data_IF_754197001805
#
_entry.id   IF_754197001805
#
_cell.length_a   1.000
_cell.length_b   1.000
_cell.length_c   1.000
_cell.angle_alpha   90.00
_cell.angle_beta   90.00
_cell.angle_gamma   90.00
#
_symmetry.space_group_name_H-M   'P 1'
#
loop_
_entity.id
_entity.type
_entity.pdbx_description
1 polymer ?
#
# COMPACT_ATOMS: atom_id res chain seq x y z
N UNK A 1 -69.28 8.22 -36.88
CA UNK A 1 -67.81 8.17 -36.67
C UNK A 1 -67.11 9.17 -36.49
N UNK A 2 -67.22 9.56 -34.87
CA UNK A 2 -66.41 9.77 -34.30
C UNK A 2 -65.86 9.89 -33.36
N UNK A 3 -66.30 8.71 -32.78
CA UNK A 3 -65.16 8.31 -31.14
C UNK A 3 -64.23 6.93 -31.88
N UNK A 4 -63.53 6.45 -33.40
CA UNK A 4 -62.81 5.85 -33.34
C UNK A 4 -61.21 6.60 -33.61
N UNK A 5 -60.81 7.97 -34.03
CA UNK A 5 -60.21 8.68 -33.56
C UNK A 5 -59.17 8.99 -32.72
N UNK A 6 -60.62 9.38 -31.80
CA UNK A 6 -59.49 9.80 -30.43
C UNK A 6 -59.04 7.91 -29.87
N UNK A 7 -59.27 7.05 -29.49
CA UNK A 7 -59.17 5.95 -29.14
C UNK A 7 -57.70 5.55 -29.41
N UNK A 8 -57.33 6.00 -30.90
CA UNK A 8 -55.91 5.61 -31.39
C UNK A 8 -54.76 6.91 -31.08
N UNK A 9 -55.20 7.90 -30.80
CA UNK A 9 -53.86 9.04 -30.21
C UNK A 9 -53.88 8.52 -28.74
N UNK A 10 -55.36 8.36 -27.48
CA UNK A 10 -54.60 7.81 -26.37
C UNK A 10 -53.96 6.73 -26.16
N UNK A 11 -54.13 5.81 -27.31
CA UNK A 11 -53.03 4.59 -27.27
C UNK A 11 -51.54 4.72 -27.25
N UNK A 12 -51.44 5.75 -28.80
CA UNK A 12 -50.15 6.44 -28.97
C UNK A 12 -49.64 7.18 -27.72
N UNK A 13 -50.32 7.73 -27.00
CA UNK A 13 -49.84 8.30 -25.74
C UNK A 13 -49.53 7.42 -24.30
N UNK A 14 -50.39 6.06 -24.23
CA UNK A 14 -49.90 5.56 -23.50
C UNK A 14 -48.59 4.07 -23.80
N UNK A 15 -48.15 4.13 -24.82
CA UNK A 15 -46.84 3.36 -25.78
C UNK A 15 -45.90 4.44 -25.48
N UNK A 16 -45.85 5.75 -25.49
CA UNK A 16 -44.45 6.74 -25.60
C UNK A 16 -44.07 6.50 -23.85
N UNK A 17 -44.92 6.57 -22.99
CA UNK A 17 -44.18 6.96 -21.69
C UNK A 17 -43.50 5.22 -20.71
N UNK A 18 -43.58 4.00 -21.67
CA UNK A 18 -43.09 3.27 -21.04
C UNK A 18 -41.65 2.62 -21.76
N UNK A 19 -41.28 3.80 -22.30
CA UNK A 19 -39.65 3.98 -22.80
C UNK A 19 -38.52 4.76 -21.86
N UNK A 20 -38.79 5.09 -20.91
CA UNK A 20 -37.92 4.93 -19.60
C UNK A 20 -37.56 3.30 -18.92
N UNK A 21 -37.04 3.55 -20.21
CA UNK A 21 -35.75 2.02 -19.37
C UNK A 21 -34.84 2.75 -18.67
N UNK A 22 -35.18 2.90 -17.16
CA UNK A 22 -34.15 2.90 -16.12
C UNK A 22 -33.22 2.08 -16.43
N UNK A 23 -31.89 2.78 -17.06
CA UNK A 23 -30.85 1.62 -16.89
C UNK A 23 -30.91 1.94 -15.34
N UNK A 24 -30.92 0.37 -14.95
CA UNK A 24 -30.00 0.08 -14.02
C UNK A 24 -28.26 -0.08 -14.13
N UNK A 25 -27.90 1.24 -14.08
CA UNK A 25 -26.32 1.34 -13.83
C UNK A 25 -26.38 0.08 -12.76
N UNK A 26 -26.35 -0.90 -12.57
CA UNK A 26 -25.41 -2.13 -12.15
C UNK A 26 -24.58 -1.17 -10.98
N UNK A 27 -24.96 -0.23 -10.20
CA UNK A 27 -23.44 0.11 -9.34
C UNK A 27 -23.08 -1.01 -8.47
N UNK A 28 -22.41 -1.87 -9.32
CA UNK A 28 -21.30 -2.39 -8.44
C UNK A 28 -20.61 -1.91 -7.89
N UNK A 29 -21.10 -1.65 -6.43
CA UNK A 29 -20.49 -1.78 -5.08
C UNK A 29 -19.28 -1.33 -5.75
N UNK A 30 -18.48 -0.55 -5.35
CA UNK A 30 -16.78 -0.53 -5.85
C UNK A 30 -16.27 -0.25 -3.83
N UNK A 31 -14.97 -0.69 -4.03
CA UNK A 31 -14.18 -0.19 -2.73
C UNK A 31 -15.06 -0.09 -1.58
N UNK A 32 -15.26 -0.56 -0.28
CA UNK A 32 -15.79 -0.41 1.25
C UNK A 32 -14.70 0.94 1.55
N UNK A 33 -15.32 1.70 2.45
CA UNK A 33 -15.02 2.94 2.80
C UNK A 33 -13.49 2.21 3.67
N UNK A 34 -13.20 0.74 3.67
CA UNK A 34 -11.96 0.32 4.86
C UNK A 34 -10.48 1.09 4.30
N UNK A 35 -9.53 2.19 4.73
CA UNK A 35 -8.69 1.84 4.13
C UNK A 35 -7.56 0.56 3.95
N UNK A 36 -7.10 0.89 2.58
CA UNK A 36 -6.52 -0.83 2.49
C UNK A 36 -4.90 -0.79 2.30
N UNK A 37 -4.16 -1.39 3.56
CA UNK A 37 -2.75 -0.99 3.26
C UNK A 37 -2.31 -2.81 3.00
N UNK A 38 -0.75 -3.04 3.11
CA UNK A 38 0.10 -3.89 2.90
C UNK A 38 -0.28 -5.18 4.05
N UNK A 39 -0.85 -6.52 3.83
CA UNK A 39 -0.73 -7.37 4.19
C UNK A 39 -2.73 -7.64 4.47
N UNK A 40 -3.39 -6.58 4.34
CA UNK A 40 -4.85 -7.15 3.85
C UNK A 40 -4.76 -7.98 3.22
N UNK A 41 -6.08 -8.70 3.03
CA UNK A 41 -6.58 -9.44 2.47
C UNK A 41 -8.41 -9.53 2.02
N UNK A 42 -8.53 -9.83 0.75
CA UNK A 42 -10.22 -10.00 0.72
C UNK A 42 -10.63 -9.24 -0.92
N UNK A 43 -12.25 -9.36 -1.04
CA UNK A 43 -12.52 -8.79 -2.03
C UNK A 43 -11.53 -7.40 -2.19
N UNK A 44 -11.91 -6.15 -1.20
CA UNK A 44 -11.21 -5.16 -1.84
C UNK A 44 -9.75 -5.48 -2.37
N UNK A 45 -8.70 -5.83 -1.66
CA UNK A 45 -7.41 -6.46 -2.38
C UNK A 45 -7.56 -6.87 -3.88
N UNK A 46 -8.68 -7.68 -3.99
CA UNK A 46 -8.65 -7.86 -5.41
C UNK A 46 -9.41 -7.39 -6.62
N UNK A 47 -10.10 -6.26 -5.97
CA UNK A 47 -10.76 -4.93 -6.83
C UNK A 47 -9.58 -3.81 -6.57
N UNK A 48 -8.52 -3.70 -6.07
CA UNK A 48 -7.12 -2.99 -6.21
C UNK A 48 -6.30 -3.42 -7.09
N UNK A 49 -6.06 -4.91 -7.13
CA UNK A 49 -5.17 -5.31 -7.91
C UNK A 49 -6.12 -5.19 -9.59
N UNK A 50 -7.03 -5.70 -9.51
CA UNK A 50 -7.95 -5.71 -10.94
C UNK A 50 -7.68 -4.50 -11.78
N UNK A 51 -8.03 -3.55 -10.63
CA UNK A 51 -7.96 -1.77 -11.33
C UNK A 51 -6.17 -1.41 -11.32
N UNK A 52 -5.35 -1.76 -10.49
CA UNK A 52 -4.53 -1.58 -10.89
C UNK A 52 -3.57 -2.17 -11.99
N UNK A 53 -4.17 -3.69 -12.27
CA UNK A 53 -3.75 -4.20 -13.29
C UNK A 53 -4.15 -3.66 -14.83
N UNK A 54 -5.52 -3.45 -14.36
CA UNK A 54 -6.40 -2.42 -15.59
C UNK A 54 -5.38 -1.62 -16.46
N UNK A 55 -5.30 -0.64 -15.78
CA UNK A 55 -4.40 0.05 -15.52
C UNK A 55 -2.92 0.41 -16.05
N UNK A 56 -2.12 -0.96 -15.93
CA UNK A 56 -1.07 -1.28 -16.06
C UNK A 56 -0.01 -1.30 -15.01
N UNK A 57 -0.38 -0.84 -14.16
CA UNK A 57 0.38 -1.04 -12.83
C UNK A 57 0.78 -2.12 -12.25
N UNK A 58 0.13 -3.11 -12.17
CA UNK A 58 0.43 -4.37 -11.42
C UNK A 58 0.25 -5.91 -12.65
N UNK A 59 1.12 -6.07 -13.37
CA UNK A 59 1.89 -7.59 -13.29
C UNK A 59 1.32 -8.72 -12.88
N UNK A 60 0.84 -8.73 -11.50
CA UNK A 60 1.12 -9.86 -10.59
C UNK A 60 -0.40 -10.92 -11.05
N UNK A 61 -0.47 -11.73 -10.03
CA UNK A 61 -1.67 -12.49 -10.38
C UNK A 61 -2.67 -11.67 -8.97
N UNK A 62 -4.03 -11.41 -9.62
CA UNK A 62 -5.35 -10.97 -8.78
C UNK A 62 -5.68 -12.23 -8.04
N UNK A 63 -5.07 -12.19 -6.42
CA UNK A 63 -5.44 -13.44 -5.55
C UNK A 63 -5.79 -12.85 -3.82
N UNK A 64 -6.29 -11.53 -4.21
CA UNK A 64 -6.82 -10.59 -3.19
C UNK A 64 -5.98 -10.59 -1.33
N UNK A 65 -4.25 -10.80 -1.96
CA UNK A 65 -3.15 -10.70 -0.77
C UNK A 65 -2.55 -9.51 -0.81
N UNK A 66 -2.62 -8.26 -0.44
CA UNK A 66 -2.09 -6.95 -0.49
C UNK A 66 -0.40 -7.66 -0.08
N UNK A 67 0.43 -8.21 -0.95
CA UNK A 67 1.83 -8.71 -1.16
C UNK A 67 2.42 -6.95 -1.49
N UNK A 68 3.98 -7.27 -1.94
CA UNK A 68 4.58 -6.33 -2.37
C UNK A 68 4.61 -5.94 -3.56
N UNK A 69 4.25 -7.00 -4.22
CA UNK A 69 4.07 -6.41 -5.83
C UNK A 69 2.96 -5.26 -5.80
N UNK A 70 1.18 -5.63 -5.39
CA UNK A 70 0.36 -4.51 -5.15
C UNK A 70 0.87 -3.53 -4.51
N UNK A 71 1.48 -3.46 -3.51
CA UNK A 71 2.22 -2.06 -2.85
C UNK A 71 2.99 -1.63 -3.56
N UNK A 72 4.07 -1.87 -4.10
CA UNK A 72 4.54 -0.80 -5.46
C UNK A 72 4.10 -0.60 -7.05
N UNK A 73 2.65 -1.41 -7.35
CA UNK A 73 1.38 -1.01 -7.88
C UNK A 73 1.04 -0.19 -7.86
N UNK A 74 0.64 0.22 -6.27
CA UNK A 74 -0.19 1.37 -5.84
C UNK A 74 0.87 2.36 -5.60
N UNK A 75 1.77 2.47 -5.41
CA UNK A 75 3.20 3.48 -5.20
C UNK A 75 3.18 4.35 -6.37
N UNK A 76 3.76 3.54 -7.44
CA UNK A 76 3.78 3.71 -8.76
C UNK A 76 2.56 4.51 -8.90
N UNK A 77 1.45 3.89 -8.79
CA UNK A 77 -0.03 4.74 -9.47
C UNK A 77 0.13 5.87 -8.68
N UNK A 78 0.19 6.24 -7.63
CA UNK A 78 0.04 7.00 -7.02
C UNK A 78 1.21 8.47 -7.33
N UNK A 79 2.30 8.05 -7.56
CA UNK A 79 3.56 9.12 -8.17
C UNK A 79 2.88 9.64 -9.39
N UNK A 80 2.11 8.62 -10.54
CA UNK A 80 2.29 8.50 -11.87
C UNK A 80 0.57 9.89 -12.13
N UNK A 81 -0.46 9.99 -11.24
CA UNK A 81 -1.51 10.37 -10.76
C UNK A 81 -1.20 11.75 -9.73
N UNK A 82 -0.09 11.81 -9.27
CA UNK A 82 0.31 13.23 -8.69
C UNK A 82 -0.14 13.04 -7.14
N UNK A 83 -0.80 12.14 -6.48
CA UNK A 83 -0.87 11.57 -5.08
C UNK A 83 0.13 11.62 -3.84
N UNK A 84 0.41 11.71 -2.99
CA UNK A 84 0.77 11.57 -1.56
C UNK A 84 1.47 9.87 -2.32
N UNK A 85 2.49 9.56 -2.09
CA UNK A 85 3.09 8.36 -2.70
C UNK A 85 3.30 7.02 -0.91
N UNK A 86 2.21 6.92 -0.63
CA UNK A 86 2.16 6.72 0.80
C UNK A 86 1.50 5.14 1.20
N UNK A 87 1.43 4.37 -0.03
CA UNK A 87 1.23 3.30 -0.28
C UNK A 87 -0.42 2.86 0.19
N UNK A 88 -1.22 3.86 0.69
CA UNK A 88 -2.13 3.30 1.50
C UNK A 88 -3.18 3.65 -0.09
N UNK A 89 -4.25 2.86 -0.07
CA UNK A 89 -5.53 2.72 -0.70
C UNK A 89 -6.60 3.26 -0.02
N UNK A 90 -6.53 4.28 0.32
CA UNK A 90 -7.60 5.76 1.52
C UNK A 90 -8.80 6.44 -0.04
N UNK A 91 -9.68 6.95 0.59
CA UNK A 91 -10.74 7.33 -0.07
C UNK A 91 -10.41 7.74 -1.64
N UNK A 92 -9.16 8.87 -1.47
CA UNK A 92 -8.58 9.99 -2.45
C UNK A 92 -8.17 8.89 -3.39
N UNK A 93 -7.09 7.83 -3.39
CA UNK A 93 -6.75 7.10 -3.92
C UNK A 93 -7.56 5.72 -4.65
N UNK A 94 -8.54 5.64 -3.79
CA UNK A 94 -9.77 4.60 -4.27
C UNK A 94 -10.53 5.76 -5.74
N UNK A 95 -11.03 6.61 -5.05
CA UNK A 95 -11.82 7.50 -6.05
C UNK A 95 -10.84 7.47 -7.40
N UNK A 96 -9.77 7.87 -7.26
CA UNK A 96 -8.62 8.32 -8.58
C UNK A 96 -8.87 6.61 -9.56
N UNK A 97 -8.87 5.58 -8.70
CA UNK A 97 -8.45 4.26 -9.47
C UNK A 97 -9.57 4.26 -9.92
N UNK A 98 -10.87 4.00 -9.40
CA UNK A 98 -12.50 4.27 -9.68
C UNK A 98 -12.39 4.93 -11.43
N UNK A 99 -11.88 6.39 -10.79
CA UNK A 99 -12.22 6.93 -12.19
C UNK A 99 -11.27 6.66 -13.45
N UNK A 100 -9.55 6.07 -13.25
CA UNK A 100 -8.92 5.88 -14.34
C UNK A 100 -8.93 4.28 -14.66
N UNK A 101 -9.96 3.36 -14.00
CA UNK A 101 -9.63 2.11 -14.26
C UNK A 101 -11.26 1.40 -14.38
N UNK A 102 -11.84 0.69 -15.04
CA UNK A 102 -13.03 -0.60 -15.20
C UNK A 102 -12.72 -1.63 -14.23
N UNK A 103 -13.78 -2.33 -13.48
CA UNK A 103 -13.31 -3.41 -13.06
C UNK A 103 -15.03 -4.28 -13.24
N UNK A 104 -14.39 -5.16 -13.79
CA UNK A 104 -15.77 -6.51 -14.21
C UNK A 104 -16.07 -7.51 -12.85
N UNK A 105 -16.06 -6.84 -12.23
CA UNK A 105 -16.58 -7.92 -11.07
C UNK A 105 -17.00 -9.09 -11.21
N UNK A 106 -17.61 -9.74 -11.86
CA UNK A 106 -18.53 -10.49 -12.42
C UNK A 106 -17.33 -11.69 -12.98
N UNK A 107 -16.74 -11.31 -13.90
CA UNK A 107 -15.49 -11.69 -14.78
C UNK A 107 -14.32 -12.17 -13.72
N UNK A 108 -13.61 -10.90 -12.96
CA UNK A 108 -12.76 -11.50 -12.04
C UNK A 108 -13.09 -12.48 -11.19
N UNK A 109 -14.20 -12.37 -10.23
CA UNK A 109 -14.82 -13.38 -9.31
C UNK A 109 -14.83 -14.82 -9.68
N UNK A 110 -16.20 -14.56 -10.94
CA UNK A 110 -15.85 -15.71 -11.77
C UNK A 110 -14.96 -16.91 -12.51
N UNK A 111 -13.29 -16.16 -12.53
CA UNK A 111 -12.24 -16.42 -12.62
C UNK A 111 -11.42 -17.30 -11.41
N UNK A 112 -11.73 -16.49 -10.41
CA UNK A 112 -11.15 -16.82 -9.31
C UNK A 112 -11.80 -18.42 -8.77
N UNK A 113 -13.09 -18.16 -9.01
CA UNK A 113 -13.93 -19.31 -8.25
C UNK A 113 -13.75 -20.57 -9.14
N UNK A 114 -13.44 -20.32 -10.44
CA UNK A 114 -13.05 -21.49 -11.44
C UNK A 114 -11.60 -22.19 -11.23
N UNK A 115 -11.09 -21.07 -10.98
CA UNK A 115 -9.36 -21.35 -10.52
C UNK A 115 -8.44 -21.26 -11.48
N UNK A 116 -9.19 -20.46 -12.25
CA UNK A 116 -8.26 -20.00 -13.81
C UNK A 116 -7.20 -19.15 -13.68
N UNK A 117 -5.81 -19.25 -14.12
CA UNK A 117 -5.11 -18.45 -14.36
C UNK A 117 -5.88 -17.11 -15.35
N UNK A 118 -6.04 -15.59 -14.96
CA UNK A 118 -6.37 -14.81 -15.81
C UNK A 118 -5.64 -13.52 -15.43
N UNK A 119 -6.14 -12.57 -16.49
CA UNK A 119 -5.92 -11.31 -16.03
C UNK A 119 -6.52 -9.84 -16.38
N UNK A 120 -6.64 -9.08 -16.03
CA UNK A 120 -7.77 -7.96 -15.97
C UNK A 120 -6.98 -6.48 -16.68
N UNK A 121 -6.57 -6.93 -17.89
CA UNK A 121 -6.03 -5.42 -18.53
C UNK A 121 -6.92 -4.54 -19.71
N UNK A 122 -6.77 -3.26 -19.75
CA UNK A 122 -7.79 -2.23 -20.31
C UNK A 122 -6.78 -2.54 -21.92
N UNK A 123 -8.29 -2.47 -22.71
CA UNK A 123 -8.26 -3.03 -24.22
C UNK A 123 -7.78 -4.15 -24.70
N UNK A 124 -7.83 -5.07 -23.47
CA UNK A 124 -8.06 -6.48 -24.23
C UNK A 124 -9.42 -7.13 -23.73
N UNK A 125 -9.96 -7.93 -25.01
CA UNK A 125 -11.08 -8.49 -24.98
C UNK A 125 -11.18 -9.51 -23.88
N UNK A 126 -11.81 -9.49 -22.86
CA UNK A 126 -12.21 -10.64 -21.51
C UNK A 126 -11.69 -12.00 -21.81
N UNK A 127 -12.15 -12.51 -23.42
CA UNK A 127 -12.21 -14.16 -23.84
C UNK A 127 -10.62 -14.43 -23.61
N UNK A 128 -9.82 -13.10 -24.26
CA UNK A 128 -8.14 -13.51 -24.50
C UNK A 128 -7.56 -13.34 -23.13
N UNK A 129 -8.35 -13.22 -21.74
CA UNK A 129 -7.63 -12.80 -20.38
C UNK A 129 -7.66 -13.75 -19.92
N UNK A 130 -8.16 -15.30 -20.56
CA UNK A 130 -8.18 -16.45 -19.30
C UNK A 130 -7.09 -17.32 -19.80
N UNK A 131 -6.36 -18.15 -18.93
CA UNK A 131 -4.95 -19.11 -18.99
C UNK A 131 -5.79 -20.59 -19.05
N UNK A 132 -4.64 -21.34 -19.04
CA UNK A 132 -4.97 -23.01 -19.16
C UNK A 132 -5.31 -22.93 -17.90
N UNK A 133 -6.14 -23.73 -17.07
CA UNK A 133 -6.85 -24.29 -16.41
C UNK A 133 -5.83 -25.19 -15.37
N UNK A 134 -5.68 -24.47 -14.09
CA UNK A 134 -4.74 -25.89 -13.17
C UNK A 134 -5.81 -26.83 -12.17
N UNK A 135 -5.31 -28.42 -12.81
CA UNK A 135 -6.12 -29.06 -12.15
C UNK A 135 -5.63 -29.07 -10.65
N UNK A 136 -6.70 -29.17 -9.98
CA UNK A 136 -6.12 -28.87 -8.51
C UNK A 136 -6.35 -30.40 -7.05
N UNK A 137 -5.35 -30.71 -7.10
CA UNK A 137 -5.74 -31.41 -5.77
C UNK A 137 -6.48 -30.44 -4.73
N UNK A 138 -7.92 -31.12 -4.62
CA UNK A 138 -8.72 -30.50 -3.54
C UNK A 138 -8.27 -30.39 -2.12
N UNK A 139 -7.85 -28.93 -2.09
CA UNK A 139 -7.54 -28.71 -0.85
C UNK A 139 -8.94 -27.79 -0.75
N UNK A 140 -9.58 -28.34 0.69
CA UNK A 140 -10.92 -27.18 0.88
C UNK A 140 -10.95 -25.80 1.24
N UNK A 141 -11.73 -25.01 -0.33
CA UNK A 141 -11.87 -23.46 0.34
C UNK A 141 -12.16 -23.45 1.86
N UNK A 142 -11.58 -22.72 3.34
CA UNK A 142 -12.58 -22.65 3.93
C UNK A 142 -13.78 -21.77 3.84
N UNK A 143 -14.85 -22.48 4.54
CA UNK A 143 -15.83 -22.29 4.43
C UNK A 143 -15.96 -20.41 5.21
N UNK A 144 -16.56 -19.54 5.03
CA UNK A 144 -16.79 -18.20 5.40
C UNK A 144 -17.32 -18.36 7.15
N UNK A 145 -16.05 -18.38 7.48
CA UNK A 145 -15.82 -18.08 8.81
C UNK A 145 -15.92 -17.06 9.46
N UNK A 146 -16.67 -16.12 9.70
CA UNK A 146 -17.08 -14.96 10.00
C UNK A 146 -15.38 -14.31 10.81
N UNK A 147 -15.31 -13.20 9.91
CA UNK A 147 -14.27 -12.21 9.55
C UNK A 147 -14.09 -12.03 11.38
N UNK A 148 -12.71 -12.42 11.56
CA UNK A 148 -12.29 -12.06 13.28
C UNK A 148 -12.06 -10.32 12.95
N UNK A 149 -13.17 -9.92 13.96
CA UNK A 149 -13.00 -8.40 14.53
C UNK A 149 -11.60 -8.35 13.89
N UNK A 150 -11.14 -7.17 13.56
CA UNK A 150 -9.63 -6.69 13.66
C UNK A 150 -9.47 -6.31 15.15
N UNK A 151 -9.12 -7.12 15.57
CA UNK A 151 -8.20 -6.74 16.96
C UNK A 151 -6.76 -6.29 16.34
N UNK A 152 -6.83 -4.98 16.62
CA UNK A 152 -5.29 -4.44 16.77
C UNK A 152 -4.23 -4.90 17.68
N UNK A 153 -3.72 -6.00 17.27
CA UNK A 153 -3.01 -6.79 18.06
C UNK A 153 -2.15 -5.80 18.70
N UNK A 154 -2.31 -5.35 19.92
CA UNK A 154 -1.32 -3.99 20.90
C UNK A 154 0.18 -4.40 20.31
N UNK A 155 0.50 -3.57 19.66
CA UNK A 155 2.33 -3.03 19.10
C UNK A 155 2.51 -1.78 20.32
N UNK A 156 3.76 -1.73 20.30
CA UNK A 156 3.67 -0.32 21.42
C UNK A 156 3.15 0.67 20.65
N UNK A 157 2.41 1.52 21.14
CA UNK A 157 1.25 2.82 21.25
C UNK A 157 1.79 3.46 19.81
N UNK A 158 1.74 3.21 18.74
CA UNK A 158 1.22 3.89 17.76
C UNK A 158 2.16 3.74 16.33
N UNK A 159 2.81 2.40 16.41
CA UNK A 159 3.59 1.85 15.02
C UNK A 159 3.20 0.46 14.83
N UNK A 160 3.25 -0.03 13.78
CA UNK A 160 2.56 -1.52 13.26
C UNK A 160 3.44 -2.49 13.44
N UNK A 161 3.58 -3.78 12.91
CA UNK A 161 4.44 -4.51 13.12
C UNK A 161 5.62 -4.50 11.73
N UNK A 162 5.04 -4.12 10.57
CA UNK A 162 5.41 -3.81 9.79
C UNK A 162 6.49 -2.39 9.91
N UNK A 163 6.15 -1.41 10.50
CA UNK A 163 7.07 -0.09 10.92
C UNK A 163 8.19 -0.57 11.13
N UNK A 164 8.19 -1.48 12.55
CA UNK A 164 9.27 -2.29 13.37
C UNK A 164 10.18 -2.79 12.27
N UNK A 165 9.72 -3.80 11.74
CA UNK A 165 10.44 -4.47 10.27
C UNK A 165 11.06 -3.72 9.57
N UNK A 166 10.46 -2.58 9.36
CA UNK A 166 10.72 -2.16 8.27
C UNK A 166 12.36 -0.52 8.78
N UNK A 167 11.79 -0.15 10.16
CA UNK A 167 12.75 0.37 11.28
C UNK A 167 13.77 -0.80 11.36
N UNK A 168 13.46 -2.25 11.62
CA UNK A 168 14.54 -2.90 12.06
C UNK A 168 15.70 -3.46 10.52
N UNK A 169 15.13 -3.28 10.00
CA UNK A 169 15.81 -3.55 8.38
C UNK A 169 17.23 -2.24 7.92
N UNK A 170 15.73 -0.67 8.08
CA UNK A 170 16.88 0.48 7.80
C UNK A 170 18.08 0.38 9.22
N UNK A 171 17.92 0.11 10.21
CA UNK A 171 18.91 0.21 11.42
C UNK A 171 19.91 -0.75 11.18
N UNK A 172 19.18 -1.76 10.46
CA UNK A 172 20.41 -2.91 10.56
C UNK A 172 21.73 -2.58 8.73
N UNK A 173 20.58 -1.94 8.16
CA UNK A 173 21.44 -1.56 6.91
C UNK A 173 22.90 -0.46 7.52
N UNK A 174 22.31 0.90 8.37
CA UNK A 174 23.21 1.70 8.63
C UNK A 174 24.00 1.75 9.86
N UNK A 175 23.89 0.73 10.76
CA UNK A 175 24.49 0.32 12.09
C UNK A 175 24.82 -0.72 11.92
N UNK A 176 25.25 -1.84 11.37
CA UNK A 176 25.60 -3.21 11.42
C UNK A 176 27.28 -2.85 11.66
N UNK A 177 26.80 -3.76 13.07
CA UNK A 177 29.02 -3.58 13.35
C UNK A 177 28.65 -2.37 14.77
N UNK A 178 28.07 -1.15 14.78
CA UNK A 178 28.09 -0.32 15.91
C UNK A 178 27.66 -0.89 17.20
N UNK A 179 27.98 -0.15 17.91
CA UNK A 179 27.41 -0.35 19.48
C UNK A 179 25.95 -0.54 19.63
N UNK A 180 25.34 -1.11 20.76
CA UNK A 180 23.66 -0.95 20.67
C UNK A 180 23.72 0.35 20.68
N UNK A 181 23.45 0.99 21.86
CA UNK A 181 23.44 2.64 21.63
C UNK A 181 23.55 3.23 20.11
N UNK A 182 24.37 3.13 19.27
CA UNK A 182 24.62 3.62 17.88
C UNK A 182 23.39 3.24 16.82
N UNK A 183 22.91 1.79 17.33
CA UNK A 183 21.54 1.02 16.85
C UNK A 183 20.27 1.94 17.15
N UNK A 184 20.04 1.73 18.57
CA UNK A 184 18.77 3.08 19.16
C UNK A 184 18.80 4.30 18.80
N UNK A 185 20.24 4.41 18.65
CA UNK A 185 20.61 6.51 17.59
C UNK A 185 20.17 6.01 16.47
N UNK A 186 19.75 5.31 15.63
CA UNK A 186 19.55 5.41 14.02
C UNK A 186 18.32 5.30 14.18
N UNK A 187 17.53 4.50 15.15
CA UNK A 187 16.15 4.51 15.25
C UNK A 187 15.49 5.48 15.58
N UNK A 188 16.10 6.09 16.80
CA UNK A 188 15.43 7.22 17.41
C UNK A 188 15.38 8.43 16.07
N UNK A 189 16.80 8.63 15.47
CA UNK A 189 16.41 9.85 14.56
C UNK A 189 15.63 9.24 13.34
N UNK A 190 14.72 8.02 13.01
CA UNK A 190 13.90 7.74 12.45
C UNK A 190 12.88 8.14 13.22
N UNK A 191 12.49 7.85 14.31
CA UNK A 191 11.58 8.49 14.71
C UNK A 191 11.48 10.10 15.15
N UNK A 192 12.40 10.56 15.42
CA UNK A 192 12.51 12.12 15.31
C UNK A 192 12.23 13.32 14.15
N UNK A 193 12.59 12.18 12.86
CA UNK A 193 11.85 12.55 11.24
C UNK A 193 10.93 12.46 11.14
N UNK A 194 9.75 11.26 11.87
CA UNK A 194 8.58 10.64 11.67
C UNK A 194 7.78 12.12 12.62
N UNK A 195 8.29 12.80 14.17
CA UNK A 195 8.25 13.34 14.66
C UNK A 195 8.00 15.19 14.10
N UNK A 196 9.07 15.42 13.00
CA UNK A 196 9.60 16.77 13.02
C UNK A 196 8.66 17.15 11.41
N UNK A 197 8.70 18.21 11.56
CA UNK A 197 7.78 18.67 10.31
C UNK A 197 8.29 18.99 9.33
N UNK A 198 9.70 18.61 9.00
CA UNK A 198 10.57 19.26 7.63
C UNK A 198 10.33 17.73 7.41
N UNK A 199 10.13 16.69 7.49
CA UNK A 199 10.43 15.14 6.91
C UNK A 199 8.70 14.83 6.85
N UNK A 200 8.79 13.47 6.46
CA UNK A 200 7.06 12.76 6.06
C UNK A 200 6.94 11.71 7.19
N UNK A 201 5.70 11.96 7.40
CA UNK A 201 4.70 12.20 8.98
C UNK A 201 4.49 10.69 9.24
N UNK A 202 5.32 9.48 8.76
CA UNK A 202 4.64 7.76 8.30
C UNK A 202 6.46 7.35 8.07
N UNK A 203 6.37 6.01 9.21
CA UNK A 203 7.46 5.54 8.95
C UNK A 203 8.65 5.00 7.72
N UNK A 204 7.18 4.80 6.65
CA UNK A 204 7.38 4.30 5.24
C UNK A 204 7.65 5.49 4.70
N UNK A 205 7.90 6.75 4.58
CA UNK A 205 7.83 7.79 3.87
C UNK A 205 9.17 8.45 4.52
N UNK A 206 9.90 8.44 5.63
CA UNK A 206 11.11 8.78 6.22
C UNK A 206 11.78 7.56 5.72
N UNK A 207 11.84 6.07 5.58
CA UNK A 207 12.55 5.27 5.36
C UNK A 207 12.75 5.39 3.54
N UNK A 208 11.75 5.47 2.81
CA UNK A 208 11.72 5.24 2.02
C UNK A 208 12.02 6.93 0.78
N UNK A 209 12.34 8.27 1.56
CA UNK A 209 13.15 9.23 1.14
C UNK A 209 14.38 8.83 0.13
N UNK A 210 14.61 9.67 -0.71
CA UNK A 210 15.56 9.24 -1.72
C UNK A 210 16.83 9.88 -1.13
N UNK A 211 17.78 8.49 -0.88
CA UNK A 211 19.31 7.98 -0.63
C UNK A 211 19.07 8.17 1.01
N UNK A 212 18.50 8.43 1.85
CA UNK A 212 17.73 8.47 3.15
C UNK A 212 18.63 6.98 3.92
N UNK A 213 18.44 5.85 3.35
CA UNK A 213 18.93 4.59 4.05
C UNK A 213 19.33 3.89 2.96
N UNK A 214 20.72 3.53 2.95
CA UNK A 214 21.72 2.42 1.91
C UNK A 214 20.92 1.13 2.11
N UNK A 215 20.27 0.59 3.23
CA UNK A 215 19.24 -0.59 3.02
C UNK A 215 18.03 -0.57 1.95
N UNK A 216 17.62 0.74 1.79
CA UNK A 216 16.48 0.78 0.27
C UNK A 216 17.26 0.58 -0.80
N UNK A 217 18.27 1.02 -1.09
CA UNK A 217 19.35 1.11 -2.40
C UNK A 217 19.59 -0.31 -2.65
N UNK A 218 19.86 -0.91 -1.44
CA UNK A 218 20.54 -2.48 -1.40
C UNK A 218 19.79 -3.48 -1.35
N UNK A 219 18.70 -3.32 -1.60
CA UNK A 219 17.32 -4.17 -1.34
C UNK A 219 17.81 -4.75 -0.45
N UNK A 220 18.13 -4.56 1.06
CA UNK A 220 18.16 -5.09 2.08
C UNK A 220 16.88 -5.09 2.86
N UNK A 221 16.58 -3.65 2.60
CA UNK A 221 15.20 -3.34 3.66
C UNK A 221 14.12 -4.37 3.78
N UNK A 222 14.05 -5.77 2.73
CA UNK A 222 13.17 -6.38 2.74
C UNK A 222 13.82 -8.09 2.79
N UNK A 223 14.95 -8.17 3.86
CA UNK A 223 15.16 -9.40 4.55
C UNK A 223 14.32 -9.47 5.90
N UNK A 224 14.70 -10.45 6.67
CA UNK A 224 14.45 -11.01 7.72
C UNK A 224 15.29 -10.25 9.03
N UNK A 225 14.57 -9.37 9.95
CA UNK A 225 15.23 -8.37 10.62
C UNK A 225 16.33 -9.11 11.27
N UNK A 226 17.42 -8.25 11.91
CA UNK A 226 18.51 -8.31 12.61
C UNK A 226 17.73 -8.51 13.68
N UNK A 227 17.70 -9.52 14.73
CA UNK A 227 17.21 -9.51 16.57
C UNK A 227 17.50 -8.18 17.32
N UNK A 228 18.95 -7.75 16.93
CA UNK A 228 19.55 -6.69 17.63
C UNK A 228 18.66 -5.75 16.88
N UNK A 229 18.60 -5.20 15.62
CA UNK A 229 18.43 -3.78 15.53
C UNK A 229 16.93 -3.53 15.84
N UNK A 230 15.87 -4.85 15.76
CA UNK A 230 14.95 -4.95 16.11
C UNK A 230 14.30 -4.72 17.30
N UNK A 231 15.14 -5.05 18.24
CA UNK A 231 15.13 -5.00 19.81
C UNK A 231 15.67 -3.34 20.47
N UNK A 232 16.26 -2.92 19.36
CA UNK A 232 16.85 -1.17 18.99
C UNK A 232 15.67 -0.37 18.99
N UNK A 233 15.23 -0.91 18.21
CA UNK A 233 13.82 -0.25 17.43
C UNK A 233 13.12 -0.24 18.49
N UNK A 234 12.67 -0.79 19.11
CA UNK A 234 11.60 -1.33 20.45
C UNK A 234 12.02 -0.14 21.40
N UNK A 235 13.29 -0.22 21.45
CA UNK A 235 13.81 0.53 22.72
C UNK A 235 13.85 2.02 22.58
N UNK A 236 13.80 2.79 20.98
CA UNK A 236 13.86 3.51 20.84
C UNK A 236 12.31 4.56 20.62
N UNK A 237 11.03 2.88 20.48
CA UNK A 237 9.75 3.65 20.29
C UNK A 237 9.67 3.89 21.81
N UNK A 238 9.81 2.84 23.05
CA UNK A 238 9.64 2.62 23.92
C UNK A 238 10.19 4.48 24.74
N UNK A 239 10.74 5.15 24.16
CA UNK A 239 11.66 6.55 24.30
C UNK A 239 13.26 6.28 24.30
N UNK A 240 13.54 5.60 24.52
CA UNK A 240 15.24 5.88 24.28
C UNK A 240 15.78 6.52 23.34
N UNK A 241 16.03 7.83 23.64
CA UNK A 241 16.97 8.62 22.13
C UNK A 241 18.03 9.17 23.00
N UNK A 242 19.39 8.17 22.47
CA UNK A 242 20.48 8.62 22.77
C UNK A 242 20.90 9.87 22.17
N UNK A 243 20.41 10.03 21.07
CA UNK A 243 21.22 11.53 20.03
C UNK A 243 20.46 12.64 20.22
N UNK A 244 19.60 12.77 21.72
CA UNK A 244 18.99 14.31 22.27
C UNK A 244 18.33 14.74 20.99
N UNK A 245 17.38 14.08 20.34
CA UNK A 245 16.49 14.56 19.34
C UNK A 245 17.30 14.66 17.98
N UNK A 246 18.35 13.87 17.55
CA UNK A 246 19.09 14.64 16.62
C UNK A 246 18.55 14.24 14.78
N UNK A 247 18.48 14.68 14.02
CA UNK A 247 17.78 14.48 12.81
C UNK A 247 18.41 13.95 11.59
N UNK A 248 19.74 14.53 11.59
CA UNK A 248 21.09 13.61 10.77
C UNK A 248 22.01 12.97 11.58
N UNK A 249 22.64 12.00 10.81
CA UNK A 249 23.75 11.53 10.92
C UNK A 249 25.17 11.32 9.77
N UNK A 250 26.26 11.24 10.12
CA UNK A 250 27.21 10.50 9.30
C UNK A 250 28.44 10.22 9.98
N UNK A 251 28.99 9.45 9.44
CA UNK A 251 30.36 8.75 9.37
C UNK A 251 31.38 10.00 9.10
N UNK A 252 32.45 10.89 9.70
CA UNK A 252 33.42 11.56 9.37
C UNK A 252 34.46 11.32 8.74
N UNK A 253 34.92 10.19 8.68
CA UNK A 253 35.71 9.38 7.52
C UNK A 253 35.42 8.91 6.34
N UNK A 254 34.23 9.09 6.28
CA UNK A 254 33.60 8.77 4.77
C UNK A 254 32.82 10.19 4.41
N UNK A 255 32.32 10.52 5.23
CA UNK A 255 31.36 11.65 4.51
C UNK A 255 31.75 13.08 3.47
N UNK A 256 31.23 13.02 2.55
CA UNK A 256 32.03 14.64 1.61
C UNK A 256 31.00 15.27 1.82
N UNK A 257 29.97 15.53 1.74
CA UNK A 257 28.64 16.54 1.85
C UNK A 257 29.76 17.65 3.17
N UNK A 258 29.41 18.68 2.12
CA UNK A 258 29.98 20.25 2.86
C UNK A 258 28.92 20.38 4.10
N UNK A 259 27.57 20.37 3.54
CA UNK A 259 26.54 20.32 4.02
C UNK A 259 26.32 19.91 5.24
N UNK A 260 26.24 18.30 5.22
CA UNK A 260 26.02 17.90 6.41
C UNK A 260 27.63 18.37 7.65
N UNK A 261 28.49 18.77 7.65
CA UNK A 261 29.63 19.48 8.30
C UNK A 261 28.73 20.62 8.62
N UNK A 262 27.85 21.15 7.77
CA UNK A 262 27.45 22.60 8.70
C UNK A 262 26.68 22.47 10.01
N UNK A 263 26.22 21.17 9.75
CA UNK A 263 24.81 20.98 10.74
C UNK A 263 25.32 21.10 12.55
N UNK A 264 24.75 21.69 13.08
CA UNK A 264 24.93 21.15 14.69
C UNK A 264 25.07 19.98 14.98
N UNK A 265 26.78 19.69 15.32
CA UNK A 265 26.59 18.57 16.15
C UNK A 265 26.57 18.38 17.16
N UNK A 266 25.98 17.40 17.79
CA UNK A 266 25.53 17.09 19.26
C UNK A 266 26.45 16.26 19.59
N UNK A 267 26.65 15.02 19.00
CA UNK A 267 27.84 14.19 19.75
C UNK A 267 27.89 12.78 18.77
N UNK A 268 28.91 11.75 19.24
CA UNK A 268 29.41 11.38 18.98
C UNK A 268 29.14 10.06 18.89
N UNK A 269 28.32 8.98 18.73
CA UNK A 269 28.33 6.96 19.03
C UNK A 269 28.64 6.47 18.19
N UNK A 270 29.86 5.75 18.42
CA UNK A 270 30.21 4.53 17.61
C UNK A 270 30.90 5.22 16.03
N UNK A 271 30.65 5.02 14.94
CA UNK A 271 31.27 5.96 14.12
C UNK A 271 30.52 7.23 13.61
N UNK A 272 29.58 7.33 14.54
CA UNK A 272 28.38 8.17 13.58
C UNK A 272 28.53 9.39 14.63
N UNK A 273 28.31 10.64 14.06
CA UNK A 273 28.29 11.82 14.65
C UNK A 273 26.69 12.18 14.33
N UNK A 274 26.18 12.54 15.36
CA UNK A 274 24.44 12.94 15.35
C UNK A 274 24.37 14.74 15.43
N UNK A 275 23.34 14.91 14.10
CA UNK A 275 23.47 16.15 14.13
C UNK A 275 21.93 17.03 14.22
N UNK A 276 21.77 18.19 14.29
CA UNK A 276 20.45 18.85 14.43
C UNK A 276 20.23 19.01 12.83
#
# INVERSE_FOLDING_TARGET
MRYCKVARLIFLLFICTILLSTTNVNETNAFTNQVIQRGAVGDDVIELQARLQYIGFYTGKIDGVFGWGTYWALRNFQNDFGMPVDGLAGPETKEKLVKASKYDKQFVMGQINKGKSFTHYGGTPLANQTGPSKKNKATQAPKPAQAPKPTAANTPTGFSQNDITLMANAVHGEARGEPYEGQVAVAAVILNRVNSAEFPKTVAGVIFEPLAFTAVADGQIWLTPNETAKRAVLDAINGWDPTEGALYYFNPNTATSAWIWSRPQIKQIGEHIFCM
#
